data_IF_287580286019
#
_entry.id   IF_287580286019
#
_cell.length_a   1.000
_cell.length_b   1.000
_cell.length_c   1.000
_cell.angle_alpha   90.00
_cell.angle_beta   90.00
_cell.angle_gamma   90.00
#
_symmetry.space_group_name_H-M   'P 1'
#
loop_
_entity.id
_entity.type
_entity.pdbx_description
1 polymer ?
#
# COMPACT_ATOMS: atom_id res chain seq x y z
N UNK A 1 49.62 -48.69 74.09
CA UNK A 1 47.80 -48.17 74.00
C UNK A 1 47.90 -47.33 73.18
N UNK A 2 46.62 -47.66 72.41
CA UNK A 2 45.50 -46.62 71.62
C UNK A 2 45.79 -44.72 71.43
N UNK A 3 45.20 -44.03 70.86
CA UNK A 3 44.41 -44.40 69.35
C UNK A 3 44.85 -42.91 68.85
N UNK A 4 45.41 -42.30 67.76
CA UNK A 4 44.67 -42.36 66.10
C UNK A 4 43.29 -41.21 66.79
N UNK A 5 43.35 -40.20 66.06
CA UNK A 5 42.58 -39.24 65.17
C UNK A 5 41.73 -37.93 66.12
N UNK A 6 41.72 -36.81 65.70
CA UNK A 6 41.13 -35.90 64.46
C UNK A 6 40.95 -34.10 64.86
N UNK A 7 41.55 -34.23 63.41
CA UNK A 7 41.31 -32.34 63.25
C UNK A 7 40.28 -32.08 62.73
N UNK A 8 39.11 -31.15 62.95
CA UNK A 8 38.37 -30.65 61.73
C UNK A 8 38.30 -29.02 61.84
N UNK A 9 39.32 -28.31 60.85
CA UNK A 9 39.17 -26.83 60.52
C UNK A 9 37.33 -26.88 59.32
N UNK A 10 36.95 -26.07 60.04
CA UNK A 10 35.97 -25.68 58.60
C UNK A 10 36.57 -24.62 57.89
N UNK A 11 36.03 -25.46 56.42
CA UNK A 11 36.85 -24.87 55.48
C UNK A 11 35.10 -23.92 54.87
N UNK A 12 34.76 -22.82 54.68
CA UNK A 12 33.64 -22.15 53.81
C UNK A 12 33.77 -22.58 52.32
N UNK A 13 33.23 -23.99 52.25
CA UNK A 13 32.53 -24.10 50.15
C UNK A 13 32.02 -23.00 49.86
N UNK A 14 32.69 -21.81 49.06
CA UNK A 14 31.83 -21.15 47.88
C UNK A 14 31.49 -21.73 47.09
N UNK A 15 30.23 -22.26 47.01
CA UNK A 15 29.62 -22.58 45.67
C UNK A 15 29.38 -21.60 44.77
N UNK A 16 29.87 -21.23 43.94
CA UNK A 16 29.63 -20.56 42.36
C UNK A 16 28.84 -21.02 41.48
N UNK A 17 27.48 -20.49 41.96
CA UNK A 17 26.14 -20.75 40.74
C UNK A 17 26.63 -20.01 39.80
N UNK A 18 26.93 -20.86 38.57
CA UNK A 18 27.07 -20.26 37.42
C UNK A 18 25.27 -20.01 37.33
N UNK A 19 24.74 -18.30 37.15
CA UNK A 19 23.26 -17.99 36.73
C UNK A 19 23.88 -17.62 35.33
N UNK A 20 23.11 -19.32 34.65
CA UNK A 20 23.04 -19.31 33.52
C UNK A 20 21.05 -18.03 33.63
N UNK A 21 21.93 -16.62 32.81
CA UNK A 21 20.98 -15.90 33.40
C UNK A 21 20.06 -16.45 32.01
N UNK A 22 18.76 -16.62 31.56
CA UNK A 22 17.78 -17.47 30.80
C UNK A 22 17.88 -15.59 29.59
N UNK A 23 18.53 -15.89 28.43
CA UNK A 23 18.39 -15.51 26.92
C UNK A 23 17.08 -15.00 27.14
N UNK A 24 16.31 -14.11 27.61
CA UNK A 24 15.39 -13.82 27.09
C UNK A 24 14.96 -13.98 25.60
N UNK A 25 14.47 -14.97 25.20
CA UNK A 25 13.83 -14.92 23.81
C UNK A 25 13.02 -13.26 23.49
N UNK A 26 13.41 -12.85 22.79
CA UNK A 26 12.49 -11.82 22.59
C UNK A 26 11.53 -11.91 22.33
N UNK A 27 10.52 -12.50 22.69
CA UNK A 27 9.19 -12.86 21.53
C UNK A 27 8.69 -11.54 21.21
N UNK A 28 9.03 -11.49 19.62
CA UNK A 28 8.71 -10.38 19.08
C UNK A 28 6.90 -10.68 18.90
N UNK A 29 6.04 -9.51 19.04
CA UNK A 29 4.65 -10.09 18.70
C UNK A 29 4.67 -10.79 17.43
N UNK A 30 3.37 -11.41 17.58
CA UNK A 30 3.14 -12.30 16.12
C UNK A 30 3.98 -13.48 15.54
N UNK A 31 5.25 -13.65 16.56
CA UNK A 31 6.08 -14.53 16.13
C UNK A 31 6.20 -15.99 17.42
N UNK A 32 5.82 -17.06 16.37
CA UNK A 32 6.00 -17.79 18.09
C UNK A 32 6.87 -19.06 17.49
N UNK A 33 6.75 -20.09 18.51
CA UNK A 33 7.79 -21.25 17.99
C UNK A 33 7.20 -21.90 16.58
N UNK A 34 5.52 -21.65 16.39
CA UNK A 34 4.75 -22.38 15.10
C UNK A 34 4.25 -21.36 13.76
N UNK A 35 4.36 -20.17 14.38
CA UNK A 35 3.16 -19.48 13.71
C UNK A 35 3.85 -17.56 13.47
N UNK A 36 3.69 -17.19 12.07
CA UNK A 36 3.91 -15.59 11.78
C UNK A 36 2.48 -15.31 11.62
N UNK A 37 2.32 -14.53 12.43
CA UNK A 37 1.02 -13.46 11.71
C UNK A 37 1.26 -12.23 11.16
N UNK A 38 0.36 -11.79 10.10
CA UNK A 38 0.77 -10.89 9.17
C UNK A 38 -0.35 -10.37 8.82
N UNK A 39 -0.42 -8.85 9.33
CA UNK A 39 -2.13 -8.25 8.89
C UNK A 39 -2.45 -7.44 7.98
N UNK A 40 -3.63 -7.09 7.46
CA UNK A 40 -3.87 -5.50 6.70
C UNK A 40 -5.07 -5.32 6.94
N UNK A 41 -5.22 -4.24 6.71
CA UNK A 41 -6.42 -3.08 6.07
C UNK A 41 -6.91 -3.35 5.12
N UNK A 42 -7.92 -3.45 4.20
CA UNK A 42 -8.23 -3.31 3.24
C UNK A 42 -9.89 -3.02 3.08
N UNK A 43 -10.14 -2.53 1.91
CA UNK A 43 -11.18 -2.38 1.13
C UNK A 43 -12.02 -3.71 0.69
N UNK A 44 -12.82 -4.37 1.09
CA UNK A 44 -13.10 -5.40 0.70
C UNK A 44 -14.61 -5.66 0.47
N UNK A 45 -15.65 -4.60 1.05
CA UNK A 45 -16.44 -4.32 0.04
C UNK A 45 -16.89 -2.70 -0.41
N UNK A 46 -16.10 -1.93 -0.68
CA UNK A 46 -16.45 -0.92 -1.07
C UNK A 46 -15.73 -0.68 -2.53
N UNK A 47 -15.61 0.47 -2.61
CA UNK A 47 -15.28 1.22 -4.00
C UNK A 47 -13.96 0.50 -4.43
N UNK A 48 -13.44 0.42 -4.07
CA UNK A 48 -11.68 -0.48 -4.30
C UNK A 48 -11.32 -2.00 -3.91
N UNK A 49 -12.81 -2.24 -3.93
CA UNK A 49 -12.87 -3.92 -3.93
C UNK A 49 -12.75 -4.78 -5.06
N UNK A 50 -12.37 -4.42 -6.16
CA UNK A 50 -11.99 -4.54 -7.42
C UNK A 50 -10.35 -5.07 -6.87
N UNK A 51 -9.43 -4.24 -6.03
CA UNK A 51 -7.74 -4.43 -6.34
C UNK A 51 -7.44 -4.73 -4.79
N UNK A 52 -8.28 -4.79 -3.49
CA UNK A 52 -8.38 -5.75 -2.58
C UNK A 52 -8.47 -7.19 -2.05
N UNK A 53 -9.59 -7.18 -3.46
CA UNK A 53 -10.28 -8.90 -3.16
C UNK A 53 -9.52 -9.53 -3.45
N UNK A 54 -8.72 -9.52 -4.85
CA UNK A 54 -7.22 -10.28 -5.26
C UNK A 54 -6.29 -9.88 -4.76
N UNK A 55 -5.78 -9.30 -4.10
CA UNK A 55 -4.61 -8.99 -3.26
C UNK A 55 -5.02 -10.03 -2.16
N UNK A 56 -5.84 -9.46 -1.50
CA UNK A 56 -5.57 -10.42 -0.26
C UNK A 56 -5.88 -12.31 -0.16
N UNK A 57 -6.80 -12.39 -1.93
CA UNK A 57 -6.36 -14.04 -2.21
C UNK A 57 -5.50 -14.02 -3.07
N UNK A 58 -4.72 -13.83 -3.79
CA UNK A 58 -3.24 -13.59 -4.00
C UNK A 58 -1.70 -14.35 -2.91
N UNK A 59 -2.44 -13.11 -1.73
CA UNK A 59 -1.22 -13.44 -0.38
C UNK A 59 -1.87 -14.61 0.46
N UNK A 60 -3.24 -14.86 0.34
CA UNK A 60 -3.17 -15.97 1.03
C UNK A 60 -2.89 -17.46 -0.09
N UNK A 61 -2.95 -17.74 -0.78
CA UNK A 61 -2.21 -18.56 -1.77
C UNK A 61 -0.89 -18.64 -1.91
N UNK A 62 0.04 -17.42 -2.02
CA UNK A 62 1.63 -17.36 -1.81
C UNK A 62 1.82 -17.85 -0.59
N UNK A 63 1.16 -17.47 0.77
CA UNK A 63 1.31 -18.08 1.81
C UNK A 63 1.01 -19.24 1.78
N UNK A 64 0.28 -20.30 1.41
CA UNK A 64 -0.52 -21.21 1.65
C UNK A 64 0.96 -22.00 0.97
N UNK A 65 1.22 -21.86 -0.42
CA UNK A 65 2.51 -22.69 -0.38
C UNK A 65 3.63 -22.02 -0.30
N UNK A 66 3.73 -21.38 0.67
CA UNK A 66 4.83 -21.08 1.50
C UNK A 66 4.67 -22.15 2.26
N UNK A 67 4.02 -22.48 3.23
CA UNK A 67 3.77 -23.19 4.36
C UNK A 67 3.57 -24.99 4.07
N UNK A 68 3.27 -24.96 2.95
CA UNK A 68 3.06 -26.03 2.07
C UNK A 68 4.80 -26.79 1.70
N UNK A 69 5.47 -25.77 2.05
CA UNK A 69 6.96 -26.20 1.89
C UNK A 69 7.55 -26.33 3.41
N UNK A 70 6.95 -26.19 4.64
CA UNK A 70 7.64 -26.14 5.47
C UNK A 70 7.86 -24.69 6.21
N UNK A 71 7.22 -23.95 5.51
CA UNK A 71 7.27 -22.54 6.21
C UNK A 71 8.12 -21.81 6.52
N UNK A 72 8.23 -20.30 6.96
CA UNK A 72 9.22 -19.72 6.94
C UNK A 72 10.58 -19.95 8.49
N UNK A 73 11.51 -20.86 8.18
CA UNK A 73 12.03 -21.33 8.96
C UNK A 73 11.20 -22.31 10.32
N UNK A 74 10.44 -23.46 9.93
CA UNK A 74 10.04 -23.71 10.59
C UNK A 74 8.44 -23.43 10.99
N UNK A 75 7.87 -22.14 10.70
CA UNK A 75 6.64 -21.23 11.48
C UNK A 75 5.72 -20.93 9.98
N UNK A 76 4.39 -21.25 10.10
CA UNK A 76 3.72 -21.26 9.21
C UNK A 76 3.26 -19.76 8.87
N UNK A 77 2.56 -19.31 7.73
CA UNK A 77 2.65 -17.54 7.82
C UNK A 77 1.07 -17.82 7.80
N UNK A 78 0.81 -16.92 8.59
CA UNK A 78 -0.72 -16.55 8.62
C UNK A 78 -1.35 -14.87 8.05
N UNK A 79 -2.33 -15.07 7.83
CA UNK A 79 -3.29 -13.70 6.86
C UNK A 79 -3.73 -13.17 7.48
N UNK A 80 -4.41 -12.13 8.33
CA UNK A 80 -4.93 -11.80 8.93
C UNK A 80 -5.87 -10.36 8.25
N UNK A 81 -7.40 -10.34 7.47
CA UNK A 81 -6.96 -9.11 6.85
C UNK A 81 -8.71 -8.90 7.64
N UNK A 82 -8.33 -6.77 8.08
CA UNK A 82 -9.62 -6.33 8.08
C UNK A 82 -10.40 -5.62 7.27
N UNK A 83 -11.88 -5.70 6.72
CA UNK A 83 -12.59 -4.59 5.79
C UNK A 83 -12.61 -3.19 7.05
N UNK A 84 -12.24 -2.45 5.49
CA UNK A 84 -12.34 -0.93 6.40
C UNK A 84 -13.47 -0.24 5.13
N UNK A 85 -13.72 -0.88 4.10
CA UNK A 85 -14.84 -0.41 3.07
C UNK A 85 -14.88 1.31 2.45
N UNK A 86 -13.34 1.15 2.12
CA UNK A 86 -12.37 2.63 1.75
C UNK A 86 -13.54 3.64 2.95
N UNK A 87 -13.68 3.41 4.07
CA UNK A 87 -13.95 4.37 5.26
C UNK A 87 -13.06 4.49 6.23
N UNK A 88 -12.13 5.60 6.40
CA UNK A 88 -11.11 6.03 7.14
C UNK A 88 -11.84 5.64 8.70
N UNK A 89 -12.71 5.63 8.91
CA UNK A 89 -13.57 5.96 10.54
C UNK A 89 -13.29 4.44 10.91
N UNK A 90 -13.72 3.74 10.11
CA UNK A 90 -13.06 2.06 10.66
C UNK A 90 -11.66 1.46 10.52
N UNK A 91 -11.13 2.18 10.07
CA UNK A 91 -9.15 2.14 10.39
C UNK A 91 -9.03 1.50 11.78
N UNK A 92 -9.04 2.67 12.13
CA UNK A 92 -9.08 2.43 14.34
C UNK A 92 -9.21 1.08 15.20
N UNK A 93 -10.53 0.96 14.89
CA UNK A 93 -11.10 -0.66 15.29
C UNK A 93 -10.46 -1.35 14.69
N UNK A 94 -10.50 -1.58 13.27
CA UNK A 94 -9.43 -2.45 12.40
C UNK A 94 -8.22 -2.86 12.83
N UNK A 95 -7.42 -1.76 12.97
CA UNK A 95 -5.64 -2.02 13.40
C UNK A 95 -5.91 -1.99 14.55
N UNK A 96 -6.39 -1.69 15.80
CA UNK A 96 -6.68 -2.05 16.90
C UNK A 96 -6.68 -3.27 17.39
N UNK A 97 -7.92 -4.13 16.13
CA UNK A 97 -8.07 -5.54 16.43
C UNK A 97 -6.79 -6.19 15.96
N UNK A 98 -6.27 -6.42 14.79
CA UNK A 98 -4.87 -6.92 14.33
C UNK A 98 -4.09 -6.61 15.24
N UNK A 99 -3.69 -5.60 16.10
CA UNK A 99 -2.11 -5.26 16.77
C UNK A 99 -3.01 -5.94 18.26
N UNK A 100 -3.77 -5.43 18.63
CA UNK A 100 -4.22 -5.72 20.33
C UNK A 100 -4.56 -7.28 20.36
N UNK A 101 -5.32 -7.79 19.25
CA UNK A 101 -6.00 -8.86 19.55
C UNK A 101 -5.61 -10.02 19.13
N UNK A 102 -5.18 -9.68 17.12
CA UNK A 102 -4.72 -10.81 16.50
C UNK A 102 -3.10 -10.93 16.51
N UNK A 103 -2.90 -9.82 17.37
CA UNK A 103 -1.10 -9.59 17.51
C UNK A 103 -0.39 -9.59 16.46
N UNK A 104 -0.55 -9.10 15.31
CA UNK A 104 0.15 -9.07 14.08
C UNK A 104 1.60 -8.48 14.58
N UNK A 105 2.64 -9.13 13.50
CA UNK A 105 3.81 -8.64 13.80
C UNK A 105 3.82 -7.88 12.95
N UNK A 106 3.32 -7.55 11.56
CA UNK A 106 3.65 -6.56 10.74
C UNK A 106 2.47 -6.31 10.12
N UNK A 107 2.20 -5.28 9.52
CA UNK A 107 1.00 -4.80 8.59
C UNK A 107 1.58 -5.03 7.28
N UNK A 108 1.08 -5.49 6.60
CA UNK A 108 1.49 -6.53 5.31
C UNK A 108 0.56 -5.92 4.26
N UNK A 109 0.61 -5.66 3.29
CA UNK A 109 0.10 -5.14 1.81
C UNK A 109 -1.38 -5.13 2.33
N UNK A 110 -1.55 -3.59 3.60
CA UNK A 110 -2.70 -2.88 3.45
C UNK A 110 -3.01 -1.65 2.83
N UNK A 111 -4.32 -1.70 2.35
CA UNK A 111 -4.77 -0.69 1.42
C UNK A 111 -4.77 1.23 2.07
N UNK A 112 -5.00 1.80 0.68
CA UNK A 112 -5.15 3.52 0.93
C UNK A 112 -4.21 4.41 1.61
N UNK A 113 -4.09 5.30 0.87
CA UNK A 113 -3.24 6.33 1.76
C UNK A 113 -3.81 6.80 2.91
N UNK A 114 -5.19 7.40 2.66
CA UNK A 114 -5.29 8.22 4.00
C UNK A 114 -5.57 7.03 5.29
N UNK A 115 -5.81 5.86 4.85
CA UNK A 115 -6.22 4.45 5.78
C UNK A 115 -5.23 4.04 6.30
N UNK A 116 -3.55 3.95 5.53
CA UNK A 116 -2.58 3.64 6.42
C UNK A 116 -1.88 5.13 7.11
N UNK A 117 -2.41 6.42 6.81
CA UNK A 117 -1.86 7.12 7.34
C UNK A 117 -2.68 7.23 9.23
N UNK A 118 -3.32 7.12 8.85
CA UNK A 118 -4.36 6.79 10.02
C UNK A 118 -3.85 5.76 10.73
N UNK A 119 -3.55 4.12 10.30
CA UNK A 119 -2.85 2.95 10.65
C UNK A 119 -1.93 3.42 11.61
N UNK A 120 -0.92 4.20 10.85
CA UNK A 120 0.50 4.67 11.47
C UNK A 120 0.39 5.34 12.96
N UNK A 121 -0.41 6.05 13.07
CA UNK A 121 -0.72 7.07 14.83
C UNK A 121 -1.23 5.82 15.22
N UNK A 122 -1.73 4.55 15.27
CA UNK A 122 -1.78 3.29 15.98
C UNK A 122 -0.46 2.35 16.44
N UNK A 123 -0.10 2.12 15.11
CA UNK A 123 0.97 0.84 14.57
C UNK A 123 2.54 1.40 15.14
N UNK A 124 2.57 2.50 14.70
CA UNK A 124 4.20 2.89 15.22
C UNK A 124 4.52 2.86 16.70
N UNK A 125 3.88 3.56 17.44
CA UNK A 125 3.68 3.26 19.35
C UNK A 125 4.05 2.26 19.23
N UNK A 126 3.59 0.92 19.19
CA UNK A 126 3.40 -0.28 18.85
C UNK A 126 4.97 -0.90 18.59
N UNK A 127 5.47 -0.45 17.47
CA UNK A 127 6.28 -1.40 16.67
C UNK A 127 6.04 -1.69 15.62
N UNK A 128 4.64 -1.72 15.16
CA UNK A 128 4.57 -2.60 14.15
C UNK A 128 4.96 -2.02 13.18
N UNK A 129 5.68 -3.08 12.48
CA UNK A 129 6.35 -2.10 11.11
C UNK A 129 4.94 -2.17 10.09
N UNK A 130 5.19 -1.14 9.13
CA UNK A 130 4.24 -1.54 7.58
C UNK A 130 5.16 -1.90 6.01
N UNK A 131 4.89 -3.12 5.59
CA UNK A 131 5.47 -3.67 4.96
C UNK A 131 4.51 -3.79 3.68
N UNK A 132 5.45 -3.32 3.05
CA UNK A 132 4.81 -3.54 0.70
C UNK A 132 3.20 -2.53 1.25
N UNK A 133 2.71 -1.66 1.52
CA UNK A 133 1.49 -1.33 1.61
C UNK A 133 1.00 -1.45 -0.19
N UNK A 134 0.12 -1.21 -0.16
CA UNK A 134 -0.81 -1.31 -1.36
C UNK A 134 -1.35 0.49 -1.79
N UNK A 135 0.16 0.88 -1.62
CA UNK A 135 -0.07 2.30 -1.63
C UNK A 135 1.44 3.01 -1.55
N UNK A 136 1.67 4.36 -2.14
CA UNK A 136 2.62 4.57 -2.86
C UNK A 136 2.89 5.75 -2.66
N UNK A 137 2.03 6.61 -1.29
CA UNK A 137 2.00 7.85 -1.47
C UNK A 137 3.73 8.53 -0.20
N UNK A 138 4.09 9.65 -1.35
CA UNK A 138 5.42 10.10 -0.87
C UNK A 138 4.90 10.47 0.46
N UNK A 139 3.86 10.40 1.54
CA UNK A 139 3.19 11.04 2.88
C UNK A 139 3.81 9.90 3.52
N UNK A 140 3.87 9.10 3.20
CA UNK A 140 4.18 7.57 3.66
C UNK A 140 5.71 7.43 3.89
N UNK A 141 6.44 7.99 2.80
CA UNK A 141 7.89 7.50 2.95
C UNK A 141 8.78 8.90 3.78
N UNK A 142 8.15 10.07 3.97
CA UNK A 142 9.10 11.01 4.12
C UNK A 142 9.11 11.75 5.58
N UNK A 143 9.97 11.34 6.98
CA UNK A 143 9.76 12.01 8.02
C UNK A 143 10.02 10.55 8.70
N UNK A 144 10.39 10.11 10.21
CA UNK A 144 11.24 9.53 10.44
C UNK A 144 10.38 8.20 10.64
N UNK A 145 9.96 7.33 9.59
CA UNK A 145 9.25 6.23 9.52
C UNK A 145 10.47 5.10 9.57
N UNK A 146 11.11 4.88 10.53
CA UNK A 146 12.45 3.25 10.64
C UNK A 146 11.78 2.37 10.16
N UNK A 147 10.29 2.67 9.97
CA UNK A 147 9.76 0.93 10.13
C UNK A 147 8.69 0.75 9.14
N UNK A 148 8.77 1.61 7.44
CA UNK A 148 8.14 1.60 6.58
C UNK A 148 8.79 0.82 5.56
N UNK A 149 7.80 0.25 4.81
CA UNK A 149 8.71 -0.31 3.67
C UNK A 149 8.05 -0.47 2.35
N UNK A 150 8.03 0.63 1.67
CA UNK A 150 7.44 0.53 0.19
C UNK A 150 8.13 -0.24 -0.92
N UNK A 151 6.89 -0.83 -2.01
CA UNK A 151 8.32 -2.23 -2.64
C UNK A 151 7.87 -1.32 -4.01
N UNK A 152 7.29 -0.08 -4.26
CA UNK A 152 6.48 0.95 -5.34
C UNK A 152 7.35 2.21 -5.68
N UNK A 153 7.76 2.69 -6.81
CA UNK A 153 8.23 4.49 -6.91
C UNK A 153 7.31 5.01 -5.90
N UNK A 154 7.62 6.29 -5.94
CA UNK A 154 6.20 7.29 -5.58
C UNK A 154 5.14 7.68 -6.10
N UNK A 155 4.06 8.11 -6.29
CA UNK A 155 3.07 8.61 -7.07
C UNK A 155 3.39 9.81 -7.74
N UNK A 156 4.17 11.03 -6.84
CA UNK A 156 4.39 11.76 -7.50
C UNK A 156 5.17 11.29 -8.77
N UNK A 157 6.74 10.63 -8.61
CA UNK A 157 7.71 10.27 -9.66
C UNK A 157 6.42 9.50 -10.44
N UNK A 158 5.97 8.66 -10.59
CA UNK A 158 5.57 7.91 -11.41
C UNK A 158 4.71 8.71 -12.39
N UNK A 159 4.40 9.52 -11.59
CA UNK A 159 3.25 10.13 -12.53
C UNK A 159 4.23 11.67 -13.12
N UNK A 160 4.96 12.02 -12.78
CA UNK A 160 5.43 13.39 -13.10
C UNK A 160 6.79 12.45 -14.58
N UNK A 161 7.87 11.18 -14.17
CA UNK A 161 8.00 10.84 -15.22
C UNK A 161 7.12 10.33 -16.22
N UNK A 162 6.01 9.88 -16.00
CA UNK A 162 4.70 9.19 -17.04
C UNK A 162 4.64 10.83 -17.79
N UNK A 163 4.59 11.90 -17.30
CA UNK A 163 4.21 13.24 -18.32
C UNK A 163 5.39 13.37 -19.15
N UNK A 164 6.49 13.28 -18.73
CA UNK A 164 7.80 13.42 -19.09
C UNK A 164 8.30 12.67 -21.09
N UNK A 165 7.91 11.04 -20.43
CA UNK A 165 7.07 10.30 -21.39
C UNK A 165 6.36 10.68 -22.64
N UNK A 166 5.32 11.08 -21.80
CA UNK A 166 4.04 11.36 -23.10
C UNK A 166 4.37 12.72 -23.79
N UNK A 167 5.19 13.52 -23.00
CA UNK A 167 5.72 15.05 -23.59
C UNK A 167 6.65 14.29 -25.17
N UNK A 168 7.73 13.56 -24.64
CA UNK A 168 8.15 13.26 -25.74
C UNK A 168 8.17 12.23 -27.10
N UNK A 169 7.27 11.16 -26.47
CA UNK A 169 7.18 9.73 -27.33
C UNK A 169 5.55 10.21 -28.10
N UNK A 170 4.24 11.07 -27.10
CA UNK A 170 3.19 10.59 -27.74
C UNK A 170 2.39 11.63 -28.12
N UNK A 171 3.23 13.25 -28.02
CA UNK A 171 2.55 14.50 -28.72
C UNK A 171 1.76 14.85 -27.18
N UNK A 172 2.17 14.93 -25.96
CA UNK A 172 1.98 15.77 -24.95
C UNK A 172 1.79 16.93 -24.52
N UNK A 173 0.97 17.45 -24.84
CA UNK A 173 1.04 19.18 -24.57
C UNK A 173 0.25 20.22 -23.53
N UNK A 174 -1.03 19.52 -23.26
CA UNK A 174 -2.18 19.89 -21.96
C UNK A 174 -1.70 18.86 -21.23
N UNK A 175 -1.98 18.70 -20.11
CA UNK A 175 -1.60 17.88 -18.86
C UNK A 175 -2.79 18.20 -17.98
N UNK A 176 -3.50 17.68 -17.67
CA UNK A 176 -4.67 17.75 -16.73
C UNK A 176 -4.67 16.64 -15.25
N UNK A 177 -5.53 16.79 -14.55
CA UNK A 177 -5.97 16.03 -13.42
C UNK A 177 -7.15 15.32 -13.00
N UNK A 178 -7.93 14.12 -13.01
CA UNK A 178 -8.79 13.85 -12.39
C UNK A 178 -8.62 12.92 -11.41
N UNK A 179 -9.15 13.22 -9.98
CA UNK A 179 -8.45 12.19 -8.76
C UNK A 179 -9.21 12.52 -7.35
N UNK A 180 -9.37 11.95 -6.51
CA UNK A 180 -9.93 11.88 -4.95
C UNK A 180 -9.08 12.82 -4.87
N UNK A 181 -10.09 13.64 -3.87
CA UNK A 181 -9.40 14.49 -3.23
C UNK A 181 -8.85 14.10 -1.38
N UNK A 182 -8.01 13.65 -1.85
CA UNK A 182 -7.31 12.90 -0.51
C UNK A 182 -5.56 13.07 -1.19
N UNK A 183 -4.64 12.41 -0.23
CA UNK A 183 -3.26 12.37 -0.15
C UNK A 183 -2.88 11.82 -1.28
N UNK A 184 -3.62 10.29 -1.62
CA UNK A 184 -3.26 9.47 -3.09
C UNK A 184 -3.71 10.53 -4.38
N UNK A 185 -4.85 11.48 -4.34
CA UNK A 185 -4.69 12.28 -5.71
C UNK A 185 -4.28 13.30 -5.22
N UNK A 186 -3.89 13.80 -4.42
CA UNK A 186 -2.98 14.92 -4.49
C UNK A 186 -1.42 14.98 -5.12
N UNK A 187 -0.98 13.54 -4.58
CA UNK A 187 0.16 12.94 -5.26
C UNK A 187 0.30 12.88 -6.78
N UNK A 188 -0.72 11.98 -7.08
CA UNK A 188 -0.52 12.53 -8.93
C UNK A 188 -1.24 13.71 -9.16
N UNK A 189 -2.26 14.31 -8.77
CA UNK A 189 -1.85 15.82 -9.40
C UNK A 189 -0.73 16.77 -8.95
N UNK A 190 0.26 16.55 -8.10
CA UNK A 190 1.18 17.26 -8.30
C UNK A 190 2.44 16.14 -9.06
N UNK A 191 2.41 15.31 -9.02
CA UNK A 191 3.12 14.56 -10.19
C UNK A 191 2.82 14.99 -11.59
N UNK A 192 2.20 15.37 -12.36
CA UNK A 192 1.00 16.02 -13.38
C UNK A 192 1.53 17.41 -13.86
N UNK A 193 1.26 18.17 -12.48
CA UNK A 193 2.27 19.47 -12.36
C UNK A 193 3.60 19.49 -12.03
N UNK A 194 4.43 18.65 -11.80
CA UNK A 194 5.68 18.86 -12.38
C UNK A 194 6.05 18.03 -13.13
N UNK A 195 5.55 17.15 -13.36
CA UNK A 195 6.15 16.67 -14.62
C UNK A 195 5.50 17.57 -16.28
N UNK A 196 4.47 18.50 -16.57
CA UNK A 196 4.01 19.45 -17.25
C UNK A 196 5.43 20.52 -17.02
N UNK A 197 5.82 20.94 -16.04
CA UNK A 197 6.69 22.00 -15.67
C UNK A 197 8.10 21.67 -16.10
N UNK A 198 8.31 20.34 -15.89
CA UNK A 198 9.80 19.88 -16.27
C UNK A 198 9.51 19.60 -17.75
N UNK A 199 8.57 19.38 -18.72
CA UNK A 199 8.09 19.28 -19.80
C UNK A 199 7.96 20.31 -20.66
N UNK A 200 8.26 21.47 -20.05
CA UNK A 200 7.69 22.66 -20.21
C UNK A 200 6.29 23.05 -21.29
N UNK A 201 4.93 21.87 -20.46
CA UNK A 201 3.83 21.80 -20.95
C UNK A 201 3.25 22.88 -20.22
N UNK A 202 1.87 23.05 -20.66
CA UNK A 202 0.31 23.53 -19.78
C UNK A 202 -0.01 22.69 -18.97
N UNK A 203 -0.37 23.34 -17.67
CA UNK A 203 -1.34 22.77 -16.60
C UNK A 203 -2.56 22.99 -17.12
N UNK A 204 -3.42 22.51 -17.63
CA UNK A 204 -4.55 22.65 -18.21
C UNK A 204 -6.10 23.21 -17.03
N UNK A 205 -5.74 22.13 -15.83
CA UNK A 205 -6.92 22.26 -14.82
C UNK A 205 -7.05 20.71 -14.79
N UNK A 206 -7.78 20.40 -12.89
CA UNK A 206 -8.30 19.73 -12.53
C UNK A 206 -9.75 19.14 -12.82
N UNK A 207 -10.42 18.06 -12.15
CA UNK A 207 -11.92 17.80 -11.11
C UNK A 207 -10.92 16.87 -10.16
N UNK A 208 -11.96 16.80 -9.56
CA UNK A 208 -12.23 16.04 -8.13
C UNK A 208 -13.65 15.07 -7.94
N UNK A 209 -13.16 13.75 -7.97
CA UNK A 209 -14.44 13.25 -7.61
C UNK A 209 -14.50 11.97 -5.99
N UNK A 210 -16.26 11.59 -5.82
CA UNK A 210 -16.14 10.51 -5.11
C UNK A 210 -15.96 9.66 -5.02
N UNK A 211 -15.37 8.33 -4.16
CA UNK A 211 -15.03 7.06 -4.57
C UNK A 211 -16.03 5.82 -5.28
N UNK A 212 -17.38 6.80 -5.41
CA UNK A 212 -18.43 6.45 -5.20
C UNK A 212 -18.75 6.59 -6.85
N UNK A 213 -18.39 7.88 -7.16
CA UNK A 213 -18.84 8.34 -8.75
C UNK A 213 -19.08 7.44 -9.99
N UNK A 214 -20.38 7.61 -10.79
CA UNK A 214 -20.26 6.86 -11.75
C UNK A 214 -20.44 7.44 -12.38
N UNK A 215 -20.45 8.97 -12.95
CA UNK A 215 -20.71 9.64 -13.81
C UNK A 215 -20.19 11.15 -14.60
N UNK A 216 -19.18 10.73 -15.47
CA UNK A 216 -17.58 11.36 -15.52
C UNK A 216 -17.94 12.48 -17.31
N UNK A 217 -19.01 12.78 -17.79
CA UNK A 217 -19.77 13.24 -18.93
C UNK A 217 -19.05 14.76 -18.80
N UNK A 218 -19.36 15.47 -17.51
CA UNK A 218 -19.07 17.00 -17.11
C UNK A 218 -17.57 16.53 -17.11
N UNK A 219 -17.14 16.40 -16.48
CA UNK A 219 -15.46 16.54 -16.03
C UNK A 219 -14.74 16.19 -17.04
N UNK A 220 -15.03 14.86 -18.13
CA UNK A 220 -14.58 15.06 -19.14
C UNK A 220 -14.73 16.29 -20.53
N UNK A 221 -16.05 16.99 -20.14
CA UNK A 221 -16.65 17.77 -21.10
C UNK A 221 -15.58 19.34 -20.56
N UNK A 222 -15.47 19.53 -19.57
CA UNK A 222 -14.41 20.84 -18.67
C UNK A 222 -13.09 20.51 -19.04
N UNK A 223 -12.49 19.21 -18.83
CA UNK A 223 -11.22 18.86 -19.73
C UNK A 223 -10.90 19.08 -20.98
N UNK A 224 -11.46 18.96 -22.02
CA UNK A 224 -11.47 19.12 -22.82
C UNK A 224 -11.88 20.59 -23.48
N UNK A 225 -12.21 21.55 -22.79
CA UNK A 225 -12.54 22.44 -23.16
C UNK A 225 -11.08 23.56 -22.13
N UNK A 226 -10.37 22.98 -21.22
CA UNK A 226 -9.35 23.62 -21.27
C UNK A 226 -8.10 23.10 -22.02
N UNK A 227 -8.30 22.27 -23.21
CA UNK A 227 -7.50 21.81 -24.26
C UNK A 227 -6.58 20.53 -23.91
N UNK A 228 -6.80 19.91 -22.54
CA UNK A 228 -5.93 18.85 -22.11
C UNK A 228 -6.18 17.83 -23.62
N UNK A 229 -4.26 17.24 -23.31
CA UNK A 229 -4.78 16.08 -24.18
C UNK A 229 -4.00 14.58 -23.45
N UNK A 230 -3.47 14.76 -21.99
CA UNK A 230 -3.18 13.99 -21.44
C UNK A 230 -3.99 14.43 -19.88
N UNK A 231 -4.68 13.08 -19.49
CA UNK A 231 -5.65 13.18 -18.00
C UNK A 231 -4.72 12.55 -17.28
N UNK A 232 -4.22 12.90 -16.24
CA UNK A 232 -3.61 11.81 -15.29
C UNK A 232 -4.66 11.47 -13.86
N UNK A 233 -5.07 10.40 -13.74
CA UNK A 233 -6.36 9.93 -13.37
C UNK A 233 -5.60 9.11 -11.53
N UNK A 234 -6.29 9.42 -10.60
CA UNK A 234 -6.41 8.81 -9.36
C UNK A 234 -7.43 8.69 -8.70
N UNK A 235 -7.73 7.34 -9.14
CA UNK A 235 -9.56 6.71 -9.34
C UNK A 235 -9.32 5.34 -8.82
N UNK A 236 -10.35 5.09 -8.74
CA UNK A 236 -10.51 3.28 -8.51
C UNK A 236 -10.36 2.80 -9.62
N UNK A 237 -10.29 1.19 -10.02
CA UNK A 237 -10.26 0.47 -10.93
C UNK A 237 -11.44 0.98 -11.87
N UNK A 238 -12.98 0.09 -11.24
CA UNK A 238 -14.24 0.99 -11.75
C UNK A 238 -14.08 2.12 -12.12
N UNK A 239 -14.16 2.88 -11.80
CA UNK A 239 -13.79 4.69 -12.17
C UNK A 239 -13.44 5.26 -13.45
N UNK A 240 -11.95 4.60 -13.04
CA UNK A 240 -11.10 4.47 -14.29
C UNK A 240 -11.36 3.87 -15.55
N UNK A 241 -12.25 2.67 -15.65
CA UNK A 241 -12.49 2.01 -16.82
C UNK A 241 -13.77 3.09 -17.10
N UNK A 242 -14.99 3.71 -16.58
CA UNK A 242 -15.90 4.34 -16.63
C UNK A 242 -15.50 5.40 -17.52
N UNK A 243 -14.59 6.39 -17.14
CA UNK A 243 -13.56 7.26 -17.77
C UNK A 243 -13.31 7.18 -18.83
N UNK A 244 -12.46 6.17 -19.25
CA UNK A 244 -12.16 5.54 -20.61
C UNK A 244 -13.41 5.49 -21.38
N UNK A 245 -14.32 4.56 -20.83
CA UNK A 245 -15.60 4.30 -21.78
C UNK A 245 -16.41 5.32 -22.49
N UNK A 246 -16.35 6.55 -20.76
CA UNK A 246 -17.23 8.03 -21.33
C UNK A 246 -16.30 8.85 -22.04
N UNK A 247 -15.04 8.71 -21.95
CA UNK A 247 -14.22 9.31 -23.10
C UNK A 247 -14.34 8.67 -24.59
N UNK A 248 -14.83 7.42 -24.48
CA UNK A 248 -14.51 6.77 -26.21
C UNK A 248 -15.89 7.17 -26.71
N UNK A 249 -17.18 7.07 -25.97
CA UNK A 249 -18.27 7.69 -26.06
C UNK A 249 -18.67 8.82 -26.41
N UNK A 250 -17.91 10.05 -26.24
CA UNK A 250 -17.97 11.09 -26.70
C UNK A 250 -17.12 11.68 -27.70
N UNK A 251 -16.42 10.47 -28.09
CA UNK A 251 -15.33 10.89 -29.31
C UNK A 251 -13.71 11.45 -28.92
N UNK A 252 -13.61 11.70 -27.75
CA UNK A 252 -12.63 11.67 -27.25
C UNK A 252 -10.88 10.71 -27.70
N UNK A 253 -10.89 10.43 -28.52
CA UNK A 253 -10.06 8.96 -29.04
C UNK A 253 -8.47 9.82 -28.85
N UNK A 254 -8.50 11.10 -29.06
CA UNK A 254 -7.09 12.08 -28.90
C UNK A 254 -6.66 11.63 -27.50
N UNK A 255 -7.36 12.22 -26.56
CA UNK A 255 -6.98 12.22 -25.70
C UNK A 255 -6.61 10.50 -24.54
N UNK A 256 -5.46 10.96 -23.86
CA UNK A 256 -4.42 10.30 -23.33
C UNK A 256 -5.09 9.93 -22.20
N UNK A 257 -4.87 8.92 -21.16
CA UNK A 257 -4.68 8.96 -20.03
C UNK A 257 -3.56 8.27 -19.46
N UNK A 258 -3.39 8.73 -17.98
CA UNK A 258 -1.93 8.15 -17.33
C UNK A 258 -2.52 7.98 -15.60
N UNK A 259 -2.33 6.46 -15.87
CA UNK A 259 -2.15 6.19 -14.13
C UNK A 259 -0.94 6.40 -13.61
N UNK A 260 -1.26 6.17 -12.08
CA UNK A 260 0.32 5.75 -11.38
C UNK A 260 -0.07 4.14 -10.91
N UNK A 261 1.51 4.16 -10.63
CA UNK A 261 1.41 2.37 -9.89
C UNK A 261 0.03 1.67 -9.34
N UNK A 262 -1.06 2.71 -8.45
CA UNK A 262 -2.12 1.84 -8.13
C UNK A 262 -3.06 1.95 -9.62
N UNK A 263 -2.61 2.54 -10.43
CA UNK A 263 -4.07 1.75 -12.23
C UNK A 263 -3.23 0.26 -12.96
N UNK A 264 -2.05 -0.34 -12.04
CA UNK A 264 -1.71 -0.90 -12.59
C UNK A 264 -2.24 -2.58 -12.04
N UNK A 265 -3.67 -2.96 -13.15
CA UNK A 265 -4.14 -4.20 -12.74
C UNK A 265 -4.86 -4.67 -14.00
N UNK A 266 -4.89 -6.00 -13.80
CA UNK A 266 -4.86 -6.98 -14.89
C UNK A 266 -6.62 -6.87 -15.62
N UNK A 267 -7.15 -6.06 -14.38
CA UNK A 267 -8.49 -6.04 -15.20
C UNK A 267 -8.58 -4.76 -16.11
N UNK A 268 -7.97 -3.68 -15.96
CA UNK A 268 -7.72 -2.46 -16.59
C UNK A 268 -6.75 -3.14 -17.80
N UNK A 269 -5.79 -4.05 -17.77
CA UNK A 269 -5.23 -4.59 -18.67
C UNK A 269 -6.39 -4.93 -19.48
N UNK A 270 -6.72 -6.14 -19.35
CA UNK A 270 -7.55 -6.69 -19.90
C UNK A 270 -8.64 -6.11 -20.62
N UNK A 271 -9.23 -4.89 -19.87
CA UNK A 271 -10.10 -4.05 -21.06
C UNK A 271 -9.13 -3.48 -21.98
N UNK A 272 -8.31 -3.26 -22.56
CA UNK A 272 -7.54 -3.00 -23.47
C UNK A 272 -7.57 -3.78 -24.77
N UNK A 273 -7.77 -5.34 -24.19
CA UNK A 273 -8.10 -5.92 -25.43
C UNK A 273 -9.34 -5.84 -25.89
N UNK A 274 -10.19 -5.00 -25.35
CA UNK A 274 -11.60 -3.91 -26.04
C UNK A 274 -11.77 -2.82 -26.71
N UNK A 275 -10.38 -2.57 -26.61
CA UNK A 275 -9.70 -1.09 -26.94
C UNK A 275 -10.24 -0.07 -26.25
N UNK A 276 -10.51 -0.27 -24.93
CA UNK A 276 -11.47 0.43 -23.81
C UNK A 276 -10.15 1.30 -23.32
N UNK A 277 -8.42 0.76 -22.76
CA UNK A 277 -8.02 1.22 -22.41
C UNK A 277 -7.14 1.69 -23.36
N UNK A 278 -6.93 1.35 -24.78
CA UNK A 278 -5.99 1.92 -26.01
C UNK A 278 -6.17 4.01 -25.15
N UNK A 279 -4.95 3.90 -25.26
CA UNK A 279 -4.70 5.70 -24.92
C UNK A 279 -4.17 5.36 -23.08
N UNK A 280 -4.70 4.44 -22.26
CA UNK A 280 -4.26 3.97 -21.26
C UNK A 280 -2.74 4.16 -20.81
N UNK A 281 -1.79 4.66 -20.12
CA UNK A 281 -0.68 4.67 -19.83
C UNK A 281 -0.81 4.43 -18.90
N UNK A 282 0.50 3.71 -17.72
CA UNK A 282 0.75 3.50 -16.34
C UNK A 282 2.14 3.15 -16.45
#
# INVERSE_FOLDING_TARGET
>A
MNKFLKSTGAALALSTVLAVSPVLANSSQGVSDTEIVLGGHHDLSGPFAAFSVPAVKAINHYFAEINAKGGVHGRMLKYVAEDHGYNVSKVGPAVNKLVNKDKIFAMFMALGTPHNLAAFKIADPKGIPNIMPLSASDSMLNEPYKIHFAGLSSYTDAVKEGVIYLAKEKGATVICSMYLPTDFGKDVQSGAKQGAEAAGLKYGGETTHKPDEGDFVGSLSKLKAEGCNVVATALGIRQTLTVLGTAKKMGLTDMKFLGSSAAFHTVVAKAGEGKIADGYYV
#
